data_IF_313680264319
#
_entry.id   IF_313680264319
#
_cell.length_a   1.000
_cell.length_b   1.000
_cell.length_c   1.000
_cell.angle_alpha   90.00
_cell.angle_beta   90.00
_cell.angle_gamma   90.00
#
_symmetry.space_group_name_H-M   'P 1'
#
loop_
_entity.id
_entity.type
_entity.pdbx_description
1 polymer ?
#
# COMPACT_ATOMS: atom_id res chain seq x y z
N UNK A 1 1.35 -13.04 -18.91
CA UNK A 1 1.64 -11.92 -19.28
C UNK A 1 0.98 -10.82 -18.04
N UNK A 2 2.90 -10.56 -17.60
CA UNK A 2 2.78 -9.66 -16.47
C UNK A 2 2.84 -8.23 -17.16
N UNK A 3 1.90 -7.37 -16.98
CA UNK A 3 1.73 -6.23 -17.24
C UNK A 3 2.67 -4.95 -16.52
N UNK A 4 3.99 -4.70 -16.95
CA UNK A 4 4.42 -3.68 -15.78
C UNK A 4 4.14 -2.36 -15.21
N UNK A 5 2.76 -2.23 -16.22
CA UNK A 5 2.26 -0.63 -15.76
C UNK A 5 1.47 -1.42 -14.94
N UNK A 6 0.74 -2.46 -14.33
CA UNK A 6 -0.04 -2.92 -13.45
C UNK A 6 0.70 -2.99 -12.05
N UNK A 7 2.05 -3.68 -12.48
CA UNK A 7 2.76 -3.96 -11.17
C UNK A 7 3.01 -1.75 -10.45
N UNK A 8 3.55 -1.18 -11.27
CA UNK A 8 3.62 0.34 -11.02
C UNK A 8 2.45 1.06 -10.47
N UNK A 9 1.51 0.90 -10.94
CA UNK A 9 0.08 1.18 -10.40
C UNK A 9 -0.45 0.67 -8.97
N UNK A 10 -0.20 -0.26 -8.89
CA UNK A 10 -0.41 -1.11 -7.93
C UNK A 10 0.89 -1.10 -6.35
N UNK A 11 2.16 -0.82 -7.04
CA UNK A 11 3.15 -0.13 -5.72
C UNK A 11 2.40 1.53 -5.14
N UNK A 12 2.36 2.25 -6.64
CA UNK A 12 1.41 3.80 -6.44
C UNK A 12 0.46 3.63 -5.25
N UNK A 13 -0.57 2.92 -5.82
CA UNK A 13 -1.70 2.64 -4.94
C UNK A 13 -1.53 2.59 -3.38
N UNK A 14 -0.04 1.06 -3.54
CA UNK A 14 0.30 0.81 -1.71
C UNK A 14 1.13 2.15 -0.99
N UNK A 15 1.59 2.96 -1.94
CA UNK A 15 2.08 3.99 -1.41
C UNK A 15 0.97 4.93 -1.05
N UNK A 16 0.17 5.55 -1.44
CA UNK A 16 -1.22 6.26 -1.09
C UNK A 16 -2.01 5.94 -0.23
N UNK A 17 -1.98 4.45 0.01
CA UNK A 17 -2.48 3.65 1.41
C UNK A 17 -2.06 3.69 2.82
N UNK A 18 -0.64 3.99 2.60
CA UNK A 18 0.36 3.83 3.25
C UNK A 18 0.27 5.30 4.08
N UNK A 19 0.18 6.23 2.88
CA UNK A 19 0.00 7.97 3.30
C UNK A 19 -1.01 7.68 4.12
N UNK A 20 -2.41 7.62 3.37
CA UNK A 20 -3.67 7.74 4.15
C UNK A 20 -4.00 7.49 5.21
N UNK A 21 -3.49 5.97 5.14
CA UNK A 21 -3.72 5.57 7.26
C UNK A 21 -2.76 5.83 8.07
N UNK A 22 -1.46 6.30 7.55
CA UNK A 22 -0.54 7.26 8.27
C UNK A 22 -1.43 8.78 9.12
N UNK A 23 -1.65 9.30 7.65
CA UNK A 23 -2.46 10.18 8.11
C UNK A 23 -3.80 10.52 9.05
N UNK A 24 -4.63 9.11 9.07
CA UNK A 24 -5.50 8.91 9.77
C UNK A 24 -4.88 8.20 11.49
N UNK A 25 -3.69 7.71 11.48
CA UNK A 25 -3.58 7.60 12.73
C UNK A 25 -2.69 8.52 13.54
N UNK A 26 -2.65 9.64 12.64
CA UNK A 26 -2.35 11.19 13.03
C UNK A 26 -3.83 11.81 13.85
N UNK A 27 -4.68 11.68 12.66
CA UNK A 27 -5.92 12.43 12.89
C UNK A 27 -6.59 11.63 14.17
N UNK A 28 -6.11 10.06 14.63
CA UNK A 28 -6.92 9.86 15.99
C UNK A 28 -5.88 10.45 17.05
N UNK A 29 -4.86 10.38 16.96
CA UNK A 29 -3.94 11.16 17.82
C UNK A 29 -4.16 12.34 18.33
N UNK A 30 -4.60 13.32 17.07
CA UNK A 30 -5.32 14.34 17.34
C UNK A 30 -6.74 14.92 17.40
N UNK A 31 -7.79 13.71 17.24
CA UNK A 31 -9.30 13.53 17.98
C UNK A 31 -9.91 12.53 18.82
N UNK A 32 -8.96 11.85 19.22
CA UNK A 32 -9.72 10.60 20.09
C UNK A 32 -10.55 9.73 19.33
N UNK A 33 -11.12 9.85 18.23
CA UNK A 33 -12.22 9.22 17.73
C UNK A 33 -11.88 7.37 17.20
N UNK A 34 -12.17 6.15 17.95
CA UNK A 34 -11.75 5.35 17.44
C UNK A 34 -11.87 4.47 16.08
N UNK A 35 -12.79 5.43 14.90
CA UNK A 35 -12.85 4.99 14.25
C UNK A 35 -11.80 5.47 12.89
N UNK A 36 -10.93 6.32 13.39
CA UNK A 36 -9.40 6.51 12.86
C UNK A 36 -8.52 5.52 13.05
N UNK A 37 -8.55 5.06 14.32
CA UNK A 37 -7.74 3.76 14.42
C UNK A 37 -8.39 2.49 13.46
N UNK A 38 -9.09 2.02 13.28
CA UNK A 38 -9.44 1.18 12.62
C UNK A 38 -9.56 0.96 10.97
N UNK A 39 -9.55 2.36 10.67
CA UNK A 39 -9.06 2.73 9.27
C UNK A 39 -7.65 3.11 8.69
N UNK A 40 -6.76 3.31 9.48
CA UNK A 40 -5.13 3.31 9.67
C UNK A 40 -5.17 1.95 9.97
N UNK A 41 -5.32 1.37 10.52
CA UNK A 41 -4.65 -0.45 10.74
C UNK A 41 -5.36 -0.92 9.87
N UNK A 42 -6.43 -0.66 8.68
CA UNK A 42 -6.75 -1.41 7.70
C UNK A 42 -6.28 -1.35 6.26
N UNK A 43 -5.97 0.36 5.96
CA UNK A 43 -5.57 1.06 5.03
C UNK A 43 -3.32 0.39 5.08
N UNK A 44 -3.50 0.35 6.85
CA UNK A 44 -1.50 -0.22 6.41
C UNK A 44 -1.43 -1.76 6.00
N UNK A 45 -2.40 -2.34 6.45
CA UNK A 45 -2.55 -3.87 5.94
C UNK A 45 -2.80 -3.78 4.93
N UNK A 46 -3.46 -3.35 4.13
CA UNK A 46 -3.85 -3.73 2.60
C UNK A 46 -2.61 -2.88 2.13
N UNK A 47 -2.05 -1.77 2.37
CA UNK A 47 -0.93 -0.97 2.01
C UNK A 47 0.07 -2.10 1.70
N UNK A 48 0.68 -3.05 3.20
CA UNK A 48 1.74 -3.73 2.91
C UNK A 48 1.12 -5.25 2.01
N UNK A 49 0.47 -5.44 1.68
CA UNK A 49 -0.41 -6.40 1.34
C UNK A 49 -0.18 -6.05 -0.40
N UNK A 50 -0.60 -5.14 -0.72
CA UNK A 50 -0.25 -4.96 -2.09
C UNK A 50 1.27 -4.29 -2.42
N UNK A 51 1.63 -3.68 -1.55
CA UNK A 51 3.81 -3.49 -1.93
C UNK A 51 4.17 -4.47 -1.80
N UNK A 52 3.92 -5.29 -0.93
CA UNK A 52 4.10 -7.07 -1.10
C UNK A 52 4.23 -7.71 -2.22
N UNK A 53 3.24 -7.79 -2.98
CA UNK A 53 2.75 -8.54 -4.32
C UNK A 53 3.51 -7.70 -5.36
N UNK A 54 3.07 -6.64 -5.55
CA UNK A 54 3.86 -5.60 -6.48
C UNK A 54 5.19 -5.57 -6.60
N UNK A 55 5.93 -5.66 -5.32
CA UNK A 55 6.96 -6.09 -5.57
C UNK A 55 7.90 -7.11 -6.01
N UNK A 56 6.92 -8.38 -5.56
CA UNK A 56 6.99 -10.04 -6.16
C UNK A 56 6.87 -9.78 -7.36
N UNK A 57 6.11 -9.45 -7.92
CA UNK A 57 5.51 -9.03 -8.86
C UNK A 57 6.69 -8.20 -10.00
N UNK A 58 7.04 -6.88 -9.82
CA UNK A 58 8.25 -6.04 -10.53
C UNK A 58 9.74 -6.99 -10.32
N UNK A 59 9.81 -8.15 -9.50
CA UNK A 59 10.85 -8.97 -9.61
C UNK A 59 10.57 -9.91 -9.99
N UNK A 60 9.53 -10.39 -10.86
CA UNK A 60 9.56 -11.84 -11.63
C UNK A 60 9.74 -11.32 -12.95
N UNK A 61 8.92 -9.62 -13.43
CA UNK A 61 9.02 -9.01 -14.05
C UNK A 61 10.72 -8.71 -15.19
N UNK A 62 10.99 -8.11 -14.40
CA UNK A 62 12.75 -8.21 -14.10
C UNK A 62 13.53 -9.41 -14.66
N UNK A 63 13.27 -10.71 -13.54
CA UNK A 63 14.00 -11.11 -13.84
C UNK A 63 13.80 -12.59 -15.29
N UNK A 64 12.52 -11.85 -15.56
CA UNK A 64 11.84 -12.61 -17.28
C UNK A 64 12.77 -11.70 -18.01
N UNK A 65 12.79 -11.14 -18.05
CA UNK A 65 13.89 -9.66 -19.19
C UNK A 65 15.53 -9.83 -19.32
N UNK A 66 16.06 -10.73 -18.39
CA UNK A 66 17.22 -11.24 -18.21
C UNK A 66 17.68 -12.41 -19.24
#
# INVERSE_FOLDING_TARGET
>A
MSHPGLSIAAIGFAVLALVAGGLQLWAFAASGGPRHLVLAAFALAVGASVASAGVVALRRALRDRR
#
